data_IF_439316755201
#
_entry.id   IF_439316755201
#
_cell.length_a   1.000
_cell.length_b   1.000
_cell.length_c   1.000
_cell.angle_alpha   90.00
_cell.angle_beta   90.00
_cell.angle_gamma   90.00
#
_symmetry.space_group_name_H-M   'P 1'
#
loop_
_entity.id
_entity.type
_entity.pdbx_description
1 polymer ?
2 water ?
#
# COMPACT_ATOMS: atom_id res chain seq x y z
N UNK A 6 13.15 -1.15 -16.90
CA UNK A 6 12.19 -0.91 -17.98
C UNK A 6 12.42 0.41 -18.75
N UNK A 7 12.46 1.55 -18.06
CA UNK A 7 12.87 2.82 -18.69
C UNK A 7 14.19 3.34 -18.13
N UNK A 8 14.97 4.04 -18.96
CA UNK A 8 16.21 4.62 -18.45
C UNK A 8 15.83 5.73 -17.45
N UNK A 9 16.74 6.03 -16.54
CA UNK A 9 16.49 7.01 -15.49
C UNK A 9 16.40 8.44 -16.01
N UNK A 10 15.39 9.18 -15.52
CA UNK A 10 15.21 10.58 -15.89
C UNK A 10 16.46 11.36 -15.52
N UNK A 11 16.70 12.46 -16.23
CA UNK A 11 17.89 13.31 -16.02
C UNK A 11 17.52 14.78 -15.96
N UNK A 12 18.39 15.58 -15.35
CA UNK A 12 18.25 17.03 -15.37
C UNK A 12 18.06 17.47 -16.83
N UNK A 13 17.09 18.35 -17.09
CA UNK A 13 16.85 18.87 -18.42
C UNK A 13 15.74 18.14 -19.17
N UNK A 14 15.37 16.96 -18.71
CA UNK A 14 14.32 16.15 -19.37
C UNK A 14 12.95 16.76 -19.12
N UNK A 15 12.05 16.64 -20.09
CA UNK A 15 10.62 16.87 -19.83
C UNK A 15 10.08 15.82 -18.86
N UNK A 16 9.28 16.24 -17.87
CA UNK A 16 8.61 15.29 -17.00
C UNK A 16 7.61 14.44 -17.81
N UNK A 17 7.67 13.10 -17.70
CA UNK A 17 6.68 12.27 -18.43
C UNK A 17 5.28 12.41 -17.83
N UNK A 18 4.26 12.20 -18.66
CA UNK A 18 2.89 12.24 -18.13
C UNK A 18 2.64 10.90 -17.47
N UNK A 19 1.71 10.89 -16.51
CA UNK A 19 1.18 9.66 -15.89
C UNK A 19 -0.09 10.02 -15.17
N UNK A 20 -0.88 9.02 -14.79
CA UNK A 20 -2.06 9.31 -14.00
C UNK A 20 -1.79 9.02 -12.52
N UNK A 21 -1.97 10.05 -11.70
CA UNK A 21 -1.80 9.90 -10.25
C UNK A 21 -3.16 10.12 -9.62
N UNK A 22 -3.31 9.73 -8.37
CA UNK A 22 -4.52 10.00 -7.60
C UNK A 22 -4.19 10.71 -6.29
N UNK A 23 -5.01 11.70 -5.94
CA UNK A 23 -4.93 12.35 -4.62
C UNK A 23 -6.26 12.22 -3.90
N UNK A 24 -6.19 11.81 -2.63
CA UNK A 24 -7.41 11.61 -1.85
C UNK A 24 -7.85 12.97 -1.37
N UNK A 25 -9.10 13.37 -1.67
CA UNK A 25 -9.59 14.70 -1.33
C UNK A 25 -10.76 14.55 -0.36
N UNK A 26 -10.64 15.05 0.86
CA UNK A 26 -11.70 14.78 1.84
C UNK A 26 -12.67 15.95 2.08
N UNK A 27 -12.25 17.17 1.76
CA UNK A 27 -13.17 18.31 1.82
C UNK A 27 -13.92 18.37 0.48
N UNK A 28 -15.06 19.04 0.46
CA UNK A 28 -15.72 19.25 -0.81
C UNK A 28 -14.96 20.35 -1.52
N UNK A 29 -14.66 20.17 -2.80
CA UNK A 29 -14.15 21.28 -3.63
C UNK A 29 -14.55 21.17 -5.10
N UNK A 30 -14.80 22.31 -5.75
CA UNK A 30 -15.24 22.30 -7.14
C UNK A 30 -14.24 21.57 -8.03
N UNK A 31 -14.75 20.81 -8.99
CA UNK A 31 -13.90 20.06 -9.88
C UNK A 31 -13.44 18.76 -9.27
N UNK A 32 -13.75 18.55 -7.98
CA UNK A 32 -13.36 17.30 -7.31
C UNK A 32 -14.51 16.53 -6.69
N UNK A 33 -14.25 15.27 -6.42
CA UNK A 33 -15.19 14.43 -5.69
C UNK A 33 -14.56 13.97 -4.37
N UNK A 34 -15.34 13.37 -3.48
CA UNK A 34 -14.77 12.94 -2.20
C UNK A 34 -14.02 11.64 -2.38
N UNK A 35 -12.82 11.58 -1.83
CA UNK A 35 -11.98 10.40 -1.96
C UNK A 35 -10.97 10.58 -3.07
N UNK A 36 -10.60 9.47 -3.72
CA UNK A 36 -9.54 9.51 -4.73
C UNK A 36 -9.95 10.29 -5.99
N UNK A 37 -9.07 11.18 -6.42
CA UNK A 37 -9.27 11.95 -7.64
C UNK A 37 -8.10 11.71 -8.59
N UNK A 38 -8.37 11.30 -9.82
CA UNK A 38 -7.30 11.08 -10.81
C UNK A 38 -6.82 12.42 -11.33
N UNK A 39 -5.53 12.55 -11.63
CA UNK A 39 -5.06 13.76 -12.28
C UNK A 39 -3.81 13.44 -13.07
N UNK A 40 -3.60 14.25 -14.10
CA UNK A 40 -2.47 14.08 -15.04
C UNK A 40 -1.25 14.81 -14.48
N UNK A 41 -0.09 14.15 -14.50
CA UNK A 41 1.13 14.81 -14.01
C UNK A 41 1.43 16.08 -14.82
N UNK A 42 1.41 15.99 -16.15
CA UNK A 42 1.81 17.13 -16.93
C UNK A 42 0.76 18.23 -16.77
N UNK A 43 -0.51 17.85 -16.75
CA UNK A 43 -1.57 18.86 -16.49
C UNK A 43 -1.45 19.63 -15.16
N UNK A 44 -1.06 18.93 -14.09
CA UNK A 44 -0.93 19.50 -12.76
C UNK A 44 0.37 20.28 -12.54
N UNK A 45 1.41 20.04 -13.34
CA UNK A 45 2.65 20.83 -13.21
C UNK A 45 2.67 21.96 -14.22
N UNK A 46 1.74 21.94 -15.16
CA UNK A 46 1.72 23.04 -16.14
C UNK A 46 1.65 24.41 -15.47
N UNK A 47 2.61 25.26 -15.80
CA UNK A 47 2.66 26.64 -15.37
C UNK A 47 3.01 26.83 -13.89
N UNK A 48 3.55 25.79 -13.26
CA UNK A 48 3.93 25.83 -11.85
C UNK A 48 5.39 25.51 -11.63
N UNK A 49 5.88 25.90 -10.46
CA UNK A 49 7.17 25.45 -10.02
C UNK A 49 6.92 24.48 -8.85
N UNK A 50 7.31 23.21 -9.02
CA UNK A 50 6.87 22.10 -8.16
C UNK A 50 8.06 21.29 -7.61
N UNK A 51 8.12 21.07 -6.31
CA UNK A 51 9.05 20.10 -5.77
C UNK A 51 8.35 18.77 -5.66
N UNK A 52 8.92 17.72 -6.24
CA UNK A 52 8.40 16.35 -6.06
C UNK A 52 9.42 15.52 -5.33
N UNK A 53 9.04 14.94 -4.19
CA UNK A 53 9.93 13.96 -3.55
C UNK A 53 9.19 12.61 -3.54
N UNK A 54 9.88 11.57 -4.03
CA UNK A 54 9.32 10.25 -4.06
C UNK A 54 10.00 9.45 -2.95
N UNK A 55 9.29 8.47 -2.43
CA UNK A 55 9.87 7.66 -1.35
C UNK A 55 9.24 6.25 -1.45
N UNK A 56 9.83 5.26 -0.75
CA UNK A 56 9.43 3.86 -0.92
C UNK A 56 8.05 3.43 -0.40
N UNK A 57 7.52 4.03 0.66
CA UNK A 57 6.21 3.62 1.11
C UNK A 57 5.56 4.41 2.23
N UNK A 58 4.26 4.65 2.09
CA UNK A 58 3.48 5.23 3.19
C UNK A 58 3.62 4.36 4.44
N UNK A 59 3.57 5.01 5.61
CA UNK A 59 3.62 4.37 6.92
C UNK A 59 4.95 3.69 7.32
N UNK A 60 6.00 3.87 6.52
CA UNK A 60 7.31 3.27 6.86
C UNK A 60 8.16 4.26 7.68
N UNK A 61 9.18 3.75 8.40
CA UNK A 61 9.73 4.61 9.46
C UNK A 61 10.48 5.86 9.00
N UNK A 62 11.36 5.76 8.01
CA UNK A 62 12.14 6.97 7.72
C UNK A 62 11.28 7.95 6.94
N UNK A 63 10.54 7.40 5.98
CA UNK A 63 9.47 8.14 5.31
C UNK A 63 8.56 8.94 6.25
N UNK A 64 8.10 8.30 7.31
CA UNK A 64 7.12 8.88 8.22
C UNK A 64 7.70 9.82 9.28
N UNK A 65 8.82 9.43 9.88
CA UNK A 65 9.42 10.17 11.00
C UNK A 65 10.25 11.37 10.54
N UNK A 66 10.82 11.24 9.34
CA UNK A 66 11.82 12.19 8.86
C UNK A 66 11.48 12.86 7.53
N UNK A 67 11.25 12.04 6.50
CA UNK A 67 11.16 12.58 5.14
C UNK A 67 9.94 13.51 4.87
N UNK A 68 8.72 13.05 5.13
CA UNK A 68 7.53 13.88 4.98
C UNK A 68 7.49 15.05 6.00
N UNK A 69 7.86 14.77 7.27
CA UNK A 69 7.77 15.91 8.20
C UNK A 69 8.75 17.06 7.88
N UNK A 70 9.94 16.76 7.36
CA UNK A 70 10.84 17.82 6.91
C UNK A 70 10.16 18.71 5.86
N UNK A 71 9.42 18.11 4.93
CA UNK A 71 8.71 18.95 3.96
C UNK A 71 7.54 19.74 4.56
N UNK A 72 6.75 19.12 5.43
CA UNK A 72 5.67 19.86 6.11
C UNK A 72 6.32 21.02 6.87
N UNK A 73 7.44 20.73 7.51
CA UNK A 73 8.14 21.72 8.31
C UNK A 73 8.71 22.87 7.49
N UNK A 74 9.20 22.54 6.28
CA UNK A 74 9.82 23.53 5.40
C UNK A 74 8.82 24.14 4.40
N UNK A 75 7.55 23.76 4.46
CA UNK A 75 6.69 24.13 3.35
C UNK A 75 6.57 25.65 3.20
N UNK A 76 6.46 26.37 4.32
CA UNK A 76 6.42 27.85 4.27
C UNK A 76 7.66 28.47 3.61
N UNK A 77 8.85 28.00 3.96
CA UNK A 77 10.06 28.54 3.36
C UNK A 77 10.15 28.20 1.88
N UNK A 78 9.75 26.99 1.50
CA UNK A 78 9.82 26.61 0.08
C UNK A 78 8.85 27.47 -0.70
N UNK A 79 7.65 27.73 -0.17
CA UNK A 79 6.71 28.59 -0.89
C UNK A 79 7.17 30.06 -0.99
N UNK A 80 7.80 30.58 0.07
CA UNK A 80 8.39 31.93 0.03
C UNK A 80 9.46 32.03 -1.05
N UNK A 81 10.14 30.92 -1.35
CA UNK A 81 11.22 30.92 -2.34
C UNK A 81 10.69 30.75 -3.77
N UNK A 82 9.37 30.62 -3.92
CA UNK A 82 8.73 30.53 -5.22
C UNK A 82 8.23 29.17 -5.67
N UNK A 83 8.30 28.18 -4.78
CA UNK A 83 7.72 26.88 -5.11
C UNK A 83 6.21 26.93 -4.94
N UNK A 84 5.48 26.49 -5.97
CA UNK A 84 4.01 26.57 -5.96
C UNK A 84 3.39 25.42 -5.24
N UNK A 85 3.92 24.23 -5.50
CA UNK A 85 3.45 22.99 -4.84
C UNK A 85 4.55 22.04 -4.42
N UNK A 86 4.30 21.33 -3.33
CA UNK A 86 5.19 20.24 -2.91
C UNK A 86 4.41 18.94 -2.96
N UNK A 87 4.87 17.98 -3.76
CA UNK A 87 4.20 16.68 -3.82
C UNK A 87 5.03 15.59 -3.16
N UNK A 88 4.38 14.71 -2.43
CA UNK A 88 5.01 13.45 -2.03
C UNK A 88 4.51 12.34 -2.95
N UNK A 89 5.40 11.71 -3.70
CA UNK A 89 4.97 10.63 -4.57
C UNK A 89 5.35 9.28 -3.99
N UNK A 90 4.42 8.32 -3.96
CA UNK A 90 4.80 6.99 -3.50
C UNK A 90 4.01 5.99 -4.26
N UNK A 91 4.53 4.76 -4.32
CA UNK A 91 3.83 3.65 -4.97
C UNK A 91 2.94 3.04 -3.91
N UNK A 92 1.80 3.70 -3.72
CA UNK A 92 0.75 3.35 -2.79
C UNK A 92 -0.51 3.89 -3.43
N UNK A 93 -1.66 3.31 -3.11
CA UNK A 93 -2.94 3.81 -3.63
C UNK A 93 -3.41 5.07 -2.84
N UNK A 94 -4.45 5.77 -3.32
CA UNK A 94 -4.86 7.02 -2.66
C UNK A 94 -5.54 6.89 -1.33
N UNK A 95 -6.17 5.74 -1.04
CA UNK A 95 -6.78 5.56 0.29
C UNK A 95 -5.72 5.54 1.38
N UNK A 96 -4.66 4.80 1.12
CA UNK A 96 -3.54 4.74 2.04
C UNK A 96 -2.82 6.12 2.15
N UNK A 97 -2.57 6.76 1.00
CA UNK A 97 -1.92 8.10 1.01
C UNK A 97 -2.78 9.13 1.72
N UNK A 98 -4.09 9.05 1.53
CA UNK A 98 -5.01 9.90 2.26
C UNK A 98 -4.91 9.76 3.78
N UNK A 99 -4.97 8.53 4.26
CA UNK A 99 -4.88 8.26 5.69
C UNK A 99 -3.53 8.68 6.23
N UNK A 100 -2.48 8.39 5.48
CA UNK A 100 -1.14 8.77 5.92
C UNK A 100 -1.03 10.29 6.01
N UNK A 101 -1.55 11.00 5.00
CA UNK A 101 -1.41 12.46 4.97
C UNK A 101 -2.12 13.08 6.17
N UNK A 102 -3.29 12.54 6.54
CA UNK A 102 -4.02 13.03 7.70
C UNK A 102 -3.20 12.74 8.96
N UNK A 103 -2.60 11.57 9.06
CA UNK A 103 -1.78 11.28 10.24
C UNK A 103 -0.62 12.29 10.32
N UNK A 104 -0.08 12.72 9.18
CA UNK A 104 1.11 13.59 9.19
C UNK A 104 0.81 15.09 9.02
N UNK A 105 -0.48 15.47 9.02
CA UNK A 105 -0.89 16.89 8.95
C UNK A 105 -0.37 17.66 7.75
N UNK A 106 -0.49 17.03 6.59
CA UNK A 106 0.07 17.54 5.35
C UNK A 106 -0.87 18.50 4.62
N UNK A 107 -2.14 18.56 5.04
CA UNK A 107 -3.16 19.34 4.30
C UNK A 107 -2.68 20.75 4.00
N UNK A 108 -2.74 21.15 2.73
CA UNK A 108 -2.34 22.50 2.34
C UNK A 108 -0.82 22.72 2.31
N UNK A 109 -0.03 21.70 2.62
CA UNK A 109 1.43 21.86 2.60
C UNK A 109 2.11 20.91 1.65
N UNK A 110 1.70 19.65 1.67
CA UNK A 110 2.32 18.67 0.80
C UNK A 110 1.14 17.88 0.23
N UNK A 111 1.04 17.82 -1.10
CA UNK A 111 0.04 16.99 -1.78
C UNK A 111 0.53 15.55 -1.74
N UNK A 112 -0.32 14.63 -1.26
CA UNK A 112 0.01 13.20 -1.20
C UNK A 112 -0.47 12.51 -2.47
N UNK A 113 0.47 12.32 -3.39
CA UNK A 113 0.19 11.88 -4.74
C UNK A 113 0.47 10.37 -4.91
N UNK A 114 -0.62 9.62 -4.98
CA UNK A 114 -0.58 8.16 -5.07
C UNK A 114 -0.15 7.71 -6.47
N UNK A 115 0.92 6.92 -6.56
CA UNK A 115 1.29 6.32 -7.83
C UNK A 115 1.15 4.79 -7.63
N UNK A 116 -0.03 4.34 -7.22
CA UNK A 116 -0.16 2.95 -6.75
C UNK A 116 0.01 1.85 -7.82
N UNK A 117 0.01 2.23 -9.11
CA UNK A 117 0.30 1.26 -10.16
C UNK A 117 1.77 1.32 -10.59
N UNK A 118 2.51 2.27 -9.99
CA UNK A 118 3.90 2.56 -10.28
C UNK A 118 4.13 3.08 -11.69
N UNK A 119 3.06 3.57 -12.33
CA UNK A 119 3.16 4.07 -13.70
C UNK A 119 4.10 5.27 -13.83
N UNK A 120 3.98 6.25 -12.95
CA UNK A 120 4.84 7.44 -13.00
C UNK A 120 6.30 7.06 -12.69
N UNK A 121 6.47 6.23 -11.66
CA UNK A 121 7.79 5.90 -11.15
C UNK A 121 8.50 5.09 -12.21
N UNK A 122 7.77 4.19 -12.86
CA UNK A 122 8.32 3.46 -14.02
C UNK A 122 8.68 4.40 -15.15
N UNK A 123 7.83 5.40 -15.42
CA UNK A 123 8.11 6.31 -16.53
C UNK A 123 9.38 7.15 -16.24
N UNK A 124 9.65 7.41 -14.96
CA UNK A 124 10.84 8.15 -14.47
C UNK A 124 12.10 7.29 -14.41
N UNK A 125 11.92 5.97 -14.48
CA UNK A 125 13.03 5.04 -14.42
C UNK A 125 13.54 4.94 -13.00
N UNK A 126 12.65 5.21 -12.05
CA UNK A 126 13.03 5.34 -10.64
C UNK A 126 12.47 4.25 -9.72
N UNK A 127 12.19 3.09 -10.28
CA UNK A 127 11.71 1.99 -9.42
C UNK A 127 12.84 1.21 -8.76
N UNK A 128 12.51 0.47 -7.68
CA UNK A 128 13.42 -0.53 -7.11
C UNK A 128 12.58 -1.71 -6.65
N UNK A 129 13.23 -2.86 -6.45
CA UNK A 129 12.52 -4.07 -6.03
C UNK A 129 12.70 -4.24 -4.53
N UNK A 130 11.64 -3.96 -3.76
CA UNK A 130 11.71 -4.13 -2.31
C UNK A 130 10.97 -5.40 -1.89
N UNK A 131 11.03 -6.43 -2.72
CA UNK A 131 10.32 -7.69 -2.43
C UNK A 131 10.81 -8.35 -1.18
N UNK A 132 12.10 -8.25 -0.93
CA UNK A 132 12.70 -8.96 0.18
C UNK A 132 12.07 -8.49 1.49
N UNK A 133 11.50 -7.28 1.50
CA UNK A 133 10.89 -6.79 2.74
C UNK A 133 9.36 -6.77 2.62
N UNK A 134 8.86 -7.49 1.62
CA UNK A 134 7.42 -7.66 1.46
C UNK A 134 6.71 -6.43 0.89
N UNK A 135 7.44 -5.62 0.11
CA UNK A 135 6.83 -4.42 -0.44
C UNK A 135 6.73 -4.43 -1.97
N UNK A 136 7.30 -5.47 -2.60
CA UNK A 136 7.33 -5.55 -4.06
C UNK A 136 7.98 -4.35 -4.69
N UNK A 137 7.52 -3.97 -5.90
CA UNK A 137 8.14 -2.87 -6.65
C UNK A 137 7.66 -1.53 -6.10
N UNK A 138 8.60 -0.63 -5.79
CA UNK A 138 8.29 0.64 -5.15
C UNK A 138 9.18 1.74 -5.75
N UNK A 139 9.12 2.94 -5.20
CA UNK A 139 9.99 4.02 -5.72
C UNK A 139 11.33 4.10 -5.00
N UNK A 140 12.38 4.49 -5.72
CA UNK A 140 13.61 4.97 -5.05
C UNK A 140 13.21 6.20 -4.27
N UNK A 141 14.05 6.58 -3.32
CA UNK A 141 13.87 7.87 -2.64
C UNK A 141 14.56 9.00 -3.43
N UNK A 142 13.84 10.07 -3.76
CA UNK A 142 14.47 11.18 -4.49
C UNK A 142 13.78 12.52 -4.26
N UNK A 143 14.42 13.60 -4.70
CA UNK A 143 13.66 14.83 -4.84
C UNK A 143 14.05 15.52 -6.13
N UNK A 144 13.07 16.08 -6.82
CA UNK A 144 13.33 16.90 -8.00
C UNK A 144 12.52 18.19 -7.99
N UNK A 145 13.06 19.20 -8.65
CA UNK A 145 12.37 20.47 -8.81
C UNK A 145 12.07 20.61 -10.30
N UNK A 146 10.82 20.98 -10.57
CA UNK A 146 10.26 21.03 -11.91
C UNK A 146 9.79 22.42 -12.20
N UNK A 147 10.13 22.92 -13.37
CA UNK A 147 9.73 24.28 -13.76
C UNK A 147 9.64 24.21 -15.26
N UNK A 148 8.56 24.75 -15.82
CA UNK A 148 8.32 24.67 -17.24
C UNK A 148 8.19 23.24 -17.73
N UNK A 149 7.69 22.35 -16.86
CA UNK A 149 7.53 20.96 -17.25
C UNK A 149 8.81 20.15 -17.35
N UNK A 150 9.94 20.77 -17.00
CA UNK A 150 11.27 20.17 -17.13
C UNK A 150 11.93 19.94 -15.79
N UNK A 151 12.68 18.85 -15.63
CA UNK A 151 13.50 18.60 -14.44
C UNK A 151 14.65 19.64 -14.31
N UNK A 152 14.60 20.50 -13.30
CA UNK A 152 15.70 21.48 -13.15
C UNK A 152 16.81 20.95 -12.21
N UNK A 153 16.42 20.19 -11.20
CA UNK A 153 17.43 19.51 -10.36
C UNK A 153 16.91 18.15 -10.02
N UNK A 154 17.84 17.22 -9.80
CA UNK A 154 17.41 15.89 -9.47
C UNK A 154 18.38 15.36 -8.42
N UNK A 155 17.81 14.78 -7.36
CA UNK A 155 18.64 14.20 -6.29
C UNK A 155 18.12 12.82 -5.97
N UNK A 156 18.77 11.79 -6.52
CA UNK A 156 18.27 10.44 -6.30
C UNK A 156 19.16 9.76 -5.26
N UNK A 157 18.53 9.11 -4.27
CA UNK A 157 19.32 8.42 -3.24
C UNK A 157 19.81 7.09 -3.69
N UNK A 158 21.04 6.76 -3.30
CA UNK A 158 21.46 5.37 -3.33
C UNK A 158 20.49 4.57 -2.45
N UNK A 159 20.31 3.27 -2.73
CA UNK A 159 19.35 2.50 -1.95
C UNK A 159 19.67 2.54 -0.44
N UNK A 160 18.62 2.78 0.34
CA UNK A 160 18.74 2.80 1.80
C UNK A 160 19.40 4.06 2.35
N UNK A 161 19.76 4.99 1.48
CA UNK A 161 20.31 6.27 1.92
C UNK A 161 19.30 7.44 1.92
N UNK A 162 19.60 8.45 2.73
CA UNK A 162 18.77 9.65 2.92
C UNK A 162 19.67 10.87 3.21
N UNK A 163 20.47 11.22 2.22
CA UNK A 163 21.45 12.31 2.39
C UNK A 163 21.21 13.47 1.42
N UNK A 164 20.32 13.31 0.44
CA UNK A 164 20.16 14.41 -0.58
C UNK A 164 18.72 14.81 -0.92
N UNK A 165 17.73 14.01 -0.50
CA UNK A 165 16.32 14.25 -0.91
C UNK A 165 15.48 14.89 0.19
N UNK A 166 16.10 15.18 1.33
CA UNK A 166 15.43 15.86 2.43
C UNK A 166 15.14 17.33 2.07
N UNK A 167 14.16 17.91 2.74
CA UNK A 167 13.72 19.29 2.44
C UNK A 167 14.85 20.31 2.63
N UNK A 168 15.65 20.16 3.70
CA UNK A 168 16.80 21.08 3.87
C UNK A 168 17.73 21.14 2.65
N UNK A 169 18.09 19.99 2.09
CA UNK A 169 18.95 19.94 0.92
C UNK A 169 18.29 20.59 -0.29
N UNK A 170 17.00 20.36 -0.48
CA UNK A 170 16.28 20.97 -1.58
C UNK A 170 16.25 22.49 -1.48
N UNK A 171 15.93 23.01 -0.30
CA UNK A 171 15.90 24.45 -0.10
C UNK A 171 17.29 25.02 -0.41
N UNK A 172 18.32 24.31 0.02
CA UNK A 172 19.71 24.77 -0.16
C UNK A 172 20.13 24.77 -1.62
N UNK A 173 19.42 24.04 -2.46
CA UNK A 173 19.87 23.86 -3.84
C UNK A 173 18.89 24.45 -4.86
N UNK A 174 17.92 25.21 -4.38
CA UNK A 174 17.07 25.97 -5.30
C UNK A 174 17.98 26.96 -5.99
N UNK A 175 17.71 27.28 -7.24
CA UNK A 175 18.61 28.17 -7.92
C UNK A 175 17.94 29.33 -8.57
N UNK A 176 18.75 30.35 -8.79
CA UNK A 176 18.34 31.47 -9.60
C UNK A 176 18.71 31.19 -11.06
N UNK B 8 -3.11 -20.25 -13.20
CA UNK B 8 -4.04 -21.34 -12.91
C UNK B 8 -4.48 -21.26 -11.45
N UNK B 9 -5.79 -21.31 -11.22
CA UNK B 9 -6.33 -20.93 -9.93
C UNK B 9 -6.28 -22.10 -8.96
N UNK B 10 -6.02 -21.77 -7.70
CA UNK B 10 -6.05 -22.74 -6.61
C UNK B 10 -7.43 -23.38 -6.60
N UNK B 11 -7.48 -24.64 -6.18
CA UNK B 11 -8.75 -25.37 -6.08
C UNK B 11 -8.86 -26.20 -4.80
N UNK B 12 -10.08 -26.49 -4.41
CA UNK B 12 -10.38 -27.46 -3.34
C UNK B 12 -9.56 -28.78 -3.49
N UNK B 13 -9.02 -29.28 -2.37
CA UNK B 13 -8.18 -30.46 -2.41
C UNK B 13 -6.72 -30.12 -2.59
N UNK B 14 -6.41 -28.97 -3.16
CA UNK B 14 -5.02 -28.59 -3.39
C UNK B 14 -4.26 -28.28 -2.09
N UNK B 15 -2.98 -28.63 -2.08
CA UNK B 15 -2.08 -28.12 -1.05
C UNK B 15 -1.84 -26.61 -1.24
N UNK B 16 -1.93 -25.89 -0.14
CA UNK B 16 -1.68 -24.46 -0.11
C UNK B 16 -0.19 -24.17 -0.41
N UNK B 17 0.09 -23.35 -1.43
CA UNK B 17 1.49 -23.05 -1.77
C UNK B 17 2.18 -22.23 -0.69
N UNK B 18 3.49 -22.41 -0.53
CA UNK B 18 4.22 -21.67 0.49
C UNK B 18 4.47 -20.31 -0.12
N UNK B 19 4.84 -19.37 0.72
CA UNK B 19 5.13 -18.00 0.32
C UNK B 19 5.58 -17.34 1.60
N UNK B 20 6.30 -16.24 1.47
CA UNK B 20 6.61 -15.47 2.66
C UNK B 20 5.66 -14.30 2.84
N UNK B 21 5.00 -14.27 4.00
CA UNK B 21 4.10 -13.17 4.38
C UNK B 21 4.76 -12.42 5.54
N UNK B 22 4.27 -11.23 5.84
CA UNK B 22 4.78 -10.46 6.99
C UNK B 22 3.58 -10.04 7.86
N UNK B 23 3.76 -10.06 9.17
CA UNK B 23 2.72 -9.55 10.07
C UNK B 23 3.36 -8.51 10.97
N UNK B 24 2.71 -7.35 11.10
CA UNK B 24 3.25 -6.27 11.95
C UNK B 24 2.88 -6.62 13.38
N UNK B 25 3.88 -6.74 14.27
CA UNK B 25 3.64 -7.05 15.69
C UNK B 25 3.79 -5.80 16.56
N UNK B 26 2.71 -5.41 17.24
CA UNK B 26 2.68 -4.13 17.96
C UNK B 26 3.24 -4.27 19.39
N UNK B 27 3.21 -5.49 19.91
CA UNK B 27 3.62 -5.73 21.28
C UNK B 27 4.83 -6.66 21.39
N UNK B 28 5.49 -6.63 22.54
CA UNK B 28 6.59 -7.55 22.81
C UNK B 28 6.05 -8.98 22.85
N UNK B 29 6.70 -9.89 22.13
CA UNK B 29 6.22 -11.27 21.98
C UNK B 29 7.48 -12.11 21.83
N UNK B 30 7.45 -13.42 22.10
CA UNK B 30 8.72 -14.16 21.95
C UNK B 30 8.89 -14.88 20.59
N UNK B 31 10.13 -14.94 20.10
CA UNK B 31 10.36 -15.39 18.75
C UNK B 31 9.93 -14.30 17.79
N UNK B 32 9.59 -13.13 18.34
CA UNK B 32 9.16 -11.95 17.56
C UNK B 32 9.91 -10.70 17.90
N UNK B 33 10.04 -9.84 16.91
CA UNK B 33 10.59 -8.52 17.12
C UNK B 33 9.45 -7.49 16.95
N UNK B 34 9.73 -6.22 17.23
CA UNK B 34 8.73 -5.17 17.00
C UNK B 34 8.68 -4.86 15.52
N UNK B 35 7.47 -4.66 15.04
CA UNK B 35 7.24 -4.32 13.67
C UNK B 35 7.05 -5.54 12.81
N UNK B 36 7.49 -5.43 11.57
CA UNK B 36 7.23 -6.50 10.60
C UNK B 36 8.04 -7.74 10.90
N UNK B 37 7.34 -8.86 10.94
CA UNK B 37 7.94 -10.19 11.17
C UNK B 37 7.59 -11.10 9.98
N UNK B 38 8.61 -11.64 9.33
CA UNK B 38 8.44 -12.53 8.18
C UNK B 38 7.88 -13.85 8.69
N UNK B 39 7.05 -14.51 7.88
CA UNK B 39 6.70 -15.89 8.21
C UNK B 39 6.34 -16.67 6.97
N UNK B 40 6.35 -18.00 7.14
CA UNK B 40 6.11 -18.95 6.08
C UNK B 40 4.63 -19.35 6.12
N UNK B 41 3.93 -19.23 4.98
CA UNK B 41 2.52 -19.63 4.96
C UNK B 41 2.38 -21.11 5.37
N UNK B 42 3.19 -22.00 4.80
CA UNK B 42 3.07 -23.41 5.12
C UNK B 42 3.45 -23.69 6.57
N UNK B 43 4.48 -23.02 7.08
CA UNK B 43 4.83 -23.19 8.51
C UNK B 43 3.69 -22.73 9.41
N UNK B 44 3.05 -21.64 9.03
CA UNK B 44 2.01 -21.04 9.87
C UNK B 44 0.64 -21.74 9.84
N UNK B 45 0.38 -22.56 8.81
CA UNK B 45 -0.90 -23.29 8.76
C UNK B 45 -0.75 -24.76 9.13
N UNK B 46 0.48 -25.21 9.33
CA UNK B 46 0.71 -26.59 9.75
C UNK B 46 -0.10 -26.90 11.02
N UNK B 47 -0.89 -27.99 10.97
CA UNK B 47 -1.58 -28.50 12.15
C UNK B 47 -2.72 -27.62 12.69
N UNK B 48 -3.11 -26.62 11.89
CA UNK B 48 -4.19 -25.74 12.27
C UNK B 48 -5.36 -25.77 11.27
N UNK B 49 -6.51 -25.31 11.75
CA UNK B 49 -7.64 -25.06 10.88
C UNK B 49 -7.72 -23.53 10.78
N UNK B 50 -7.59 -22.99 9.55
CA UNK B 50 -7.40 -21.56 9.29
C UNK B 50 -8.35 -21.04 8.22
N UNK B 51 -9.04 -19.96 8.53
CA UNK B 51 -9.84 -19.27 7.51
C UNK B 51 -8.96 -18.16 6.99
N UNK B 52 -8.75 -18.11 5.68
CA UNK B 52 -8.06 -16.98 5.04
C UNK B 52 -9.04 -16.24 4.15
N UNK B 53 -9.19 -14.94 4.37
CA UNK B 53 -9.96 -14.14 3.40
C UNK B 53 -9.02 -13.10 2.78
N UNK B 54 -8.96 -13.09 1.45
CA UNK B 54 -8.12 -12.15 0.74
C UNK B 54 -9.03 -11.01 0.32
N UNK B 55 -8.47 -9.82 0.13
CA UNK B 55 -9.27 -8.68 -0.33
C UNK B 55 -8.36 -7.70 -1.08
N UNK B 56 -8.94 -6.73 -1.81
CA UNK B 56 -8.10 -5.93 -2.72
C UNK B 56 -7.18 -4.87 -2.08
N UNK B 57 -7.53 -4.33 -0.92
CA UNK B 57 -6.61 -3.38 -0.32
C UNK B 57 -6.98 -2.79 1.03
N UNK B 58 -5.97 -2.65 1.90
CA UNK B 58 -6.14 -1.96 3.18
C UNK B 58 -6.70 -0.55 2.97
N UNK B 59 -7.49 -0.06 3.93
CA UNK B 59 -8.00 1.29 3.90
C UNK B 59 -9.03 1.60 2.80
N UNK B 60 -9.47 0.59 2.05
CA UNK B 60 -10.51 0.81 1.01
C UNK B 60 -11.92 0.53 1.58
N UNK B 61 -12.96 1.18 0.99
CA UNK B 61 -14.26 1.23 1.69
C UNK B 61 -14.90 -0.12 2.07
N UNK B 62 -15.12 -1.01 1.12
CA UNK B 62 -15.86 -2.23 1.47
C UNK B 62 -15.02 -3.17 2.34
N UNK B 63 -13.73 -3.23 2.05
CA UNK B 63 -12.78 -3.95 2.89
C UNK B 63 -12.82 -3.47 4.35
N UNK B 64 -12.80 -2.16 4.53
CA UNK B 64 -12.70 -1.56 5.88
C UNK B 64 -14.03 -1.49 6.61
N UNK B 65 -15.11 -1.20 5.89
CA UNK B 65 -16.42 -0.99 6.52
C UNK B 65 -17.16 -2.29 6.76
N UNK B 66 -16.94 -3.28 5.91
CA UNK B 66 -17.73 -4.51 5.93
C UNK B 66 -16.94 -5.79 6.11
N UNK B 67 -15.98 -6.02 5.22
CA UNK B 67 -15.31 -7.33 5.14
C UNK B 67 -14.48 -7.69 6.39
N UNK B 68 -13.52 -6.85 6.77
CA UNK B 68 -12.78 -7.07 8.02
C UNK B 68 -13.67 -7.04 9.30
N UNK B 69 -14.53 -6.02 9.44
CA UNK B 69 -15.34 -6.01 10.66
C UNK B 69 -16.24 -7.25 10.83
N UNK B 70 -16.75 -7.81 9.72
CA UNK B 70 -17.56 -9.03 9.80
C UNK B 70 -16.76 -10.17 10.41
N UNK B 71 -15.48 -10.28 10.04
CA UNK B 71 -14.62 -11.32 10.64
C UNK B 71 -14.23 -11.02 12.09
N UNK B 72 -14.02 -9.75 12.42
CA UNK B 72 -13.71 -9.42 13.83
C UNK B 72 -14.92 -9.77 14.70
N UNK B 73 -16.11 -9.43 14.20
CA UNK B 73 -17.36 -9.71 14.88
C UNK B 73 -17.73 -11.19 14.94
N UNK B 74 -17.30 -11.96 13.95
CA UNK B 74 -17.59 -13.41 13.93
C UNK B 74 -16.47 -14.29 14.55
N UNK B 75 -15.40 -13.68 15.08
CA UNK B 75 -14.20 -14.46 15.48
C UNK B 75 -14.51 -15.47 16.57
N UNK B 76 -15.33 -15.05 17.52
CA UNK B 76 -15.72 -15.90 18.63
C UNK B 76 -16.44 -17.15 18.13
N UNK B 77 -17.37 -16.98 17.20
CA UNK B 77 -18.18 -18.09 16.70
C UNK B 77 -17.34 -18.95 15.80
N UNK B 78 -16.43 -18.34 15.06
CA UNK B 78 -15.61 -19.14 14.16
C UNK B 78 -14.68 -20.02 15.01
N UNK B 79 -14.13 -19.46 16.09
CA UNK B 79 -13.22 -20.22 16.94
C UNK B 79 -13.96 -21.31 17.73
N UNK B 80 -15.17 -21.01 18.20
CA UNK B 80 -15.96 -22.05 18.87
C UNK B 80 -16.22 -23.21 17.93
N UNK B 81 -16.42 -22.90 16.65
CA UNK B 81 -16.71 -23.95 15.65
C UNK B 81 -15.46 -24.73 15.26
N UNK B 82 -14.33 -24.38 15.87
CA UNK B 82 -13.07 -25.07 15.63
C UNK B 82 -12.03 -24.40 14.73
N UNK B 83 -12.24 -23.17 14.30
CA UNK B 83 -11.20 -22.48 13.54
C UNK B 83 -10.12 -22.00 14.47
N UNK B 84 -8.87 -22.24 14.11
CA UNK B 84 -7.76 -21.87 14.99
C UNK B 84 -7.34 -20.43 14.82
N UNK B 85 -7.21 -20.01 13.57
CA UNK B 85 -6.80 -18.65 13.22
C UNK B 85 -7.60 -18.13 12.04
N UNK B 86 -7.72 -16.81 11.97
CA UNK B 86 -8.42 -16.16 10.87
C UNK B 86 -7.39 -15.18 10.31
N UNK B 87 -7.03 -15.32 9.04
CA UNK B 87 -6.11 -14.34 8.42
C UNK B 87 -6.81 -13.46 7.39
N UNK B 88 -6.53 -12.16 7.42
CA UNK B 88 -6.86 -11.23 6.34
C UNK B 88 -5.64 -11.08 5.47
N UNK B 89 -5.68 -11.53 4.23
CA UNK B 89 -4.50 -11.36 3.36
C UNK B 89 -4.77 -10.25 2.33
N UNK B 90 -3.81 -9.34 2.17
CA UNK B 90 -3.97 -8.29 1.17
C UNK B 90 -2.60 -8.06 0.53
N UNK B 91 -2.61 -7.63 -0.74
CA UNK B 91 -1.39 -7.15 -1.38
C UNK B 91 -1.15 -5.71 -0.92
N UNK B 92 -0.56 -5.63 0.26
CA UNK B 92 -0.13 -4.45 0.99
C UNK B 92 1.07 -4.84 1.85
N UNK B 93 1.96 -3.90 2.15
CA UNK B 93 3.07 -4.20 3.06
C UNK B 93 2.63 -4.26 4.56
N UNK B 94 3.52 -4.74 5.44
CA UNK B 94 3.11 -4.93 6.84
C UNK B 94 2.93 -3.63 7.62
N UNK B 95 3.63 -2.56 7.22
CA UNK B 95 3.46 -1.27 7.92
C UNK B 95 2.03 -0.81 7.67
N UNK B 96 1.58 -0.91 6.44
CA UNK B 96 0.22 -0.52 6.12
C UNK B 96 -0.83 -1.45 6.77
N UNK B 97 -0.63 -2.77 6.68
CA UNK B 97 -1.51 -3.76 7.37
C UNK B 97 -1.56 -3.56 8.90
N UNK B 98 -0.40 -3.25 9.49
CA UNK B 98 -0.34 -2.92 10.91
C UNK B 98 -1.17 -1.70 11.33
N UNK B 99 -1.02 -0.61 10.61
CA UNK B 99 -1.83 0.58 10.85
C UNK B 99 -3.31 0.24 10.64
N UNK B 100 -3.61 -0.49 9.57
CA UNK B 100 -5.01 -0.83 9.28
C UNK B 100 -5.56 -1.69 10.40
N UNK B 101 -4.75 -2.65 10.88
CA UNK B 101 -5.20 -3.52 11.95
C UNK B 101 -5.47 -2.73 13.25
N UNK B 102 -4.63 -1.74 13.55
CA UNK B 102 -4.83 -0.93 14.77
C UNK B 102 -6.11 -0.10 14.65
N UNK B 103 -6.37 0.44 13.46
CA UNK B 103 -7.62 1.16 13.20
C UNK B 103 -8.87 0.27 13.35
N UNK B 104 -8.77 -0.98 12.90
CA UNK B 104 -9.95 -1.85 12.90
C UNK B 104 -10.03 -2.74 14.13
N UNK B 105 -9.11 -2.53 15.07
CA UNK B 105 -9.13 -3.27 16.35
C UNK B 105 -9.11 -4.77 16.19
N UNK B 106 -8.26 -5.25 15.28
CA UNK B 106 -8.20 -6.65 14.92
C UNK B 106 -7.39 -7.55 15.85
N UNK B 107 -6.61 -6.96 16.76
CA UNK B 107 -5.64 -7.74 17.55
C UNK B 107 -6.29 -8.90 18.31
N UNK B 108 -5.70 -10.09 18.21
CA UNK B 108 -6.25 -11.27 18.87
C UNK B 108 -7.45 -11.93 18.21
N UNK B 109 -7.91 -11.37 17.09
CA UNK B 109 -9.10 -11.91 16.40
C UNK B 109 -8.82 -12.26 14.94
N UNK B 110 -8.17 -11.35 14.24
CA UNK B 110 -7.81 -11.57 12.85
C UNK B 110 -6.34 -11.19 12.69
N UNK B 111 -5.52 -12.09 12.15
CA UNK B 111 -4.12 -11.77 11.86
C UNK B 111 -4.11 -10.97 10.54
N UNK B 112 -3.47 -9.80 10.56
CA UNK B 112 -3.37 -8.96 9.35
C UNK B 112 -2.11 -9.35 8.58
N UNK B 113 -2.28 -10.16 7.52
CA UNK B 113 -1.15 -10.80 6.84
C UNK B 113 -0.78 -10.12 5.49
N UNK B 114 0.39 -9.47 5.45
CA UNK B 114 0.77 -8.62 4.33
C UNK B 114 1.36 -9.50 3.21
N UNK B 115 0.88 -9.35 1.98
CA UNK B 115 1.44 -10.08 0.84
C UNK B 115 1.89 -8.98 -0.13
N UNK B 116 2.72 -8.06 0.36
CA UNK B 116 2.96 -6.80 -0.39
C UNK B 116 3.71 -6.95 -1.73
N UNK B 117 4.31 -8.12 -1.92
CA UNK B 117 4.96 -8.40 -3.21
C UNK B 117 4.07 -9.24 -4.12
N UNK B 118 2.85 -9.51 -3.64
CA UNK B 118 1.87 -10.36 -4.31
C UNK B 118 2.34 -11.79 -4.58
N UNK B 119 3.40 -12.22 -3.89
CA UNK B 119 3.96 -13.57 -4.08
C UNK B 119 2.96 -14.68 -3.83
N UNK B 120 2.21 -14.58 -2.72
CA UNK B 120 1.26 -15.61 -2.26
C UNK B 120 0.04 -15.57 -3.18
N UNK B 121 -0.44 -14.37 -3.44
CA UNK B 121 -1.64 -14.20 -4.27
C UNK B 121 -1.34 -14.72 -5.67
N UNK B 122 -0.14 -14.44 -6.16
CA UNK B 122 0.27 -14.99 -7.46
C UNK B 122 0.32 -16.53 -7.48
N UNK B 123 0.85 -17.13 -6.41
CA UNK B 123 1.03 -18.59 -6.36
C UNK B 123 -0.34 -19.27 -6.26
N UNK B 124 -1.33 -18.50 -5.82
CA UNK B 124 -2.70 -18.98 -5.67
C UNK B 124 -3.45 -18.76 -6.98
N UNK B 125 -2.86 -17.99 -7.88
CA UNK B 125 -3.54 -17.62 -9.11
C UNK B 125 -4.74 -16.71 -8.88
N UNK B 126 -4.66 -15.87 -7.84
CA UNK B 126 -5.81 -15.05 -7.47
C UNK B 126 -5.55 -13.54 -7.54
N UNK B 127 -4.65 -13.09 -8.42
CA UNK B 127 -4.43 -11.64 -8.59
C UNK B 127 -5.44 -11.05 -9.56
N UNK B 128 -5.55 -9.72 -9.55
CA UNK B 128 -6.32 -8.97 -10.56
C UNK B 128 -5.64 -7.65 -10.77
N UNK B 129 -5.86 -7.08 -11.95
CA UNK B 129 -5.23 -5.81 -12.30
C UNK B 129 -6.16 -4.65 -11.97
N UNK B 130 -5.88 -3.93 -10.88
CA UNK B 130 -6.66 -2.75 -10.54
C UNK B 130 -5.89 -1.48 -10.88
N UNK B 131 -5.16 -1.48 -11.98
CA UNK B 131 -4.39 -0.30 -12.38
C UNK B 131 -5.27 0.91 -12.63
N UNK B 132 -6.46 0.68 -13.18
CA UNK B 132 -7.39 1.75 -13.54
C UNK B 132 -7.77 2.60 -12.33
N UNK B 133 -7.60 2.03 -11.15
CA UNK B 133 -7.93 2.73 -9.91
C UNK B 133 -6.71 3.20 -9.17
N UNK B 134 -5.54 3.02 -9.77
CA UNK B 134 -4.35 3.52 -9.15
C UNK B 134 -3.84 2.53 -8.13
N UNK B 135 -4.21 1.25 -8.24
CA UNK B 135 -3.85 0.27 -7.25
C UNK B 135 -2.88 -0.80 -7.74
N UNK B 136 -2.61 -0.82 -9.04
CA UNK B 136 -1.76 -1.87 -9.63
C UNK B 136 -2.30 -3.27 -9.46
N UNK B 137 -1.40 -4.26 -9.34
CA UNK B 137 -1.82 -5.66 -9.14
C UNK B 137 -2.20 -5.92 -7.68
N UNK B 138 -3.39 -6.47 -7.45
CA UNK B 138 -3.92 -6.72 -6.11
C UNK B 138 -4.58 -8.10 -6.06
N UNK B 139 -5.08 -8.48 -4.90
CA UNK B 139 -5.82 -9.74 -4.81
C UNK B 139 -7.30 -9.63 -5.21
N UNK B 140 -7.87 -10.71 -5.73
CA UNK B 140 -9.32 -10.91 -5.77
C UNK B 140 -9.82 -11.00 -4.33
N UNK B 141 -11.12 -10.81 -4.14
CA UNK B 141 -11.70 -10.96 -2.82
C UNK B 141 -12.17 -12.42 -2.69
N UNK B 142 -11.80 -13.08 -1.60
CA UNK B 142 -12.19 -14.48 -1.42
C UNK B 142 -12.19 -14.91 0.03
N UNK B 143 -12.75 -16.08 0.28
CA UNK B 143 -12.48 -16.71 1.57
C UNK B 143 -12.17 -18.18 1.34
N UNK B 144 -11.15 -18.67 2.04
CA UNK B 144 -10.89 -20.12 2.05
C UNK B 144 -10.61 -20.70 3.43
N UNK B 145 -10.91 -21.98 3.55
CA UNK B 145 -10.78 -22.66 4.83
C UNK B 145 -9.75 -23.75 4.56
N UNK B 146 -8.72 -23.77 5.41
CA UNK B 146 -7.56 -24.63 5.24
C UNK B 146 -7.48 -25.56 6.42
N UNK B 147 -7.26 -26.84 6.11
CA UNK B 147 -7.14 -27.89 7.16
C UNK B 147 -6.14 -28.90 6.66
N UNK B 148 -5.19 -29.28 7.50
CA UNK B 148 -4.11 -30.17 7.08
C UNK B 148 -3.34 -29.57 5.93
N UNK B 149 -3.18 -28.26 5.93
CA UNK B 149 -2.51 -27.60 4.83
C UNK B 149 -3.15 -27.70 3.45
N UNK B 150 -4.34 -28.27 3.40
CA UNK B 150 -5.08 -28.43 2.14
C UNK B 150 -6.29 -27.48 2.06
N UNK B 151 -6.54 -26.91 0.88
CA UNK B 151 -7.80 -26.15 0.69
C UNK B 151 -9.05 -27.04 0.87
N UNK B 152 -9.92 -26.69 1.83
CA UNK B 152 -11.15 -27.50 2.03
C UNK B 152 -12.34 -26.83 1.34
N UNK B 153 -12.40 -25.50 1.38
CA UNK B 153 -13.43 -24.77 0.61
C UNK B 153 -12.80 -23.53 0.05
N UNK B 154 -13.39 -23.01 -1.01
CA UNK B 154 -12.84 -21.83 -1.67
C UNK B 154 -14.02 -21.04 -2.26
N UNK B 155 -14.12 -19.78 -1.88
CA UNK B 155 -15.20 -18.93 -2.39
C UNK B 155 -14.57 -17.68 -2.97
N UNK B 156 -14.47 -17.60 -4.28
CA UNK B 156 -13.84 -16.41 -4.88
C UNK B 156 -14.92 -15.53 -5.50
N UNK B 157 -14.87 -14.22 -5.20
CA UNK B 157 -15.86 -13.28 -5.73
C UNK B 157 -15.56 -12.88 -7.15
N UNK B 158 -16.62 -12.76 -7.96
CA UNK B 158 -16.52 -12.06 -9.24
C UNK B 158 -16.04 -10.66 -8.91
N UNK B 159 -15.28 -10.05 -9.83
CA UNK B 159 -14.78 -8.68 -9.62
C UNK B 159 -15.89 -7.73 -9.19
N UNK B 160 -15.62 -6.99 -8.11
CA UNK B 160 -16.51 -5.93 -7.67
C UNK B 160 -17.67 -6.39 -6.79
N UNK B 161 -17.77 -7.70 -6.55
CA UNK B 161 -18.85 -8.30 -5.79
C UNK B 161 -18.43 -8.80 -4.39
N UNK B 162 -19.41 -8.88 -3.49
CA UNK B 162 -19.15 -9.29 -2.12
C UNK B 162 -20.36 -10.12 -1.66
N UNK B 163 -20.51 -11.30 -2.26
CA UNK B 163 -21.68 -12.16 -2.01
C UNK B 163 -21.31 -13.46 -1.29
N UNK B 164 -20.04 -13.87 -1.32
CA UNK B 164 -19.71 -15.24 -0.82
C UNK B 164 -18.56 -15.36 0.19
N UNK B 165 -17.76 -14.29 0.31
CA UNK B 165 -16.49 -14.33 1.08
C UNK B 165 -16.61 -13.66 2.45
N UNK B 166 -17.82 -13.24 2.80
CA UNK B 166 -18.05 -12.56 4.10
C UNK B 166 -18.14 -13.60 5.21
N UNK B 167 -17.95 -13.16 6.47
CA UNK B 167 -17.80 -14.10 7.60
C UNK B 167 -19.05 -14.92 7.89
N UNK B 168 -20.21 -14.28 7.72
CA UNK B 168 -21.46 -15.01 7.89
C UNK B 168 -21.58 -16.21 6.93
N UNK B 169 -21.29 -16.02 5.64
CA UNK B 169 -21.37 -17.12 4.68
C UNK B 169 -20.39 -18.23 5.02
N UNK B 170 -19.17 -17.86 5.41
CA UNK B 170 -18.16 -18.80 5.84
C UNK B 170 -18.59 -19.63 7.07
N UNK B 171 -19.12 -18.98 8.09
CA UNK B 171 -19.54 -19.71 9.27
C UNK B 171 -20.64 -20.68 8.89
N UNK B 172 -21.48 -20.24 7.97
CA UNK B 172 -22.60 -21.06 7.55
C UNK B 172 -22.17 -22.27 6.74
N UNK B 173 -20.94 -22.25 6.20
CA UNK B 173 -20.52 -23.31 5.27
C UNK B 173 -19.34 -24.13 5.77
N UNK B 174 -19.02 -23.98 7.06
CA UNK B 174 -18.05 -24.86 7.69
C UNK B 174 -18.69 -26.22 7.69
N UNK B 175 -17.90 -27.28 7.62
CA UNK B 175 -18.55 -28.57 7.45
C UNK B 175 -18.02 -29.59 8.38
N UNK B 176 -18.77 -30.67 8.50
CA UNK B 176 -18.29 -31.84 9.20
C UNK B 176 -17.72 -32.83 8.20
#
# INVERSE_FOLDING_TARGET
MAHHHHHHMIQVGDALPDAQLFEFIDDAREGCTLGPNACSVRDQVAGKRVVIFGLPGAFTPTCSAQHVPGYVEHAEQLRAAGIDEIWCVSVNDAFVMGAWGRDLHTAGKVRMMADGSAAFTHALGLTQDLSARGMGIRSLRYAMVIDGGVVKTLAVEAPGKFEVSDAASVLATLTS
MAHHHHHHMIQVGDALPDAQLFEFIDDAREGCTLGPNACSVRDQVAGKRVVIFGLPGAFTPTCSAQHVPGYVEHAEQLRAAGIDEIWCVSVNDAFVMGAWGRDLHTAGKVRMMADGSAAFTHALGLTQDLSARGMGIRSLRYAMVIDGGVVKTLAVEAPGKFEVSDAASVLATLTS
#
